data_IF_937958303270
#
_entry.id   IF_937958303270
#
_cell.length_a   1.000
_cell.length_b   1.000
_cell.length_c   1.000
_cell.angle_alpha   90.00
_cell.angle_beta   90.00
_cell.angle_gamma   90.00
#
_symmetry.space_group_name_H-M   'P 1'
#
loop_
_entity.id
_entity.type
_entity.pdbx_description
1 polymer ?
#
# COMPACT_ATOMS: atom_id res chain seq x y z
N UNK A 1 -17.40 0.74 -17.13
CA UNK A 1 -16.53 2.23 -16.71
C UNK A 1 -15.68 2.04 -18.19
N UNK A 2 -15.41 2.89 -18.70
CA UNK A 2 -14.71 3.28 -19.81
C UNK A 2 -13.27 2.84 -19.74
N UNK A 3 -12.39 1.61 -20.30
CA UNK A 3 -11.69 1.46 -19.92
C UNK A 3 -10.37 2.07 -21.26
N UNK A 4 -8.91 2.29 -20.43
CA UNK A 4 -8.00 3.01 -21.63
C UNK A 4 -7.18 1.76 -21.87
N UNK A 5 -6.94 0.91 -21.33
CA UNK A 5 -6.30 -0.58 -22.18
C UNK A 5 -6.85 -1.44 -21.66
N UNK A 6 -6.88 -2.29 -22.71
CA UNK A 6 -7.85 -3.54 -22.90
C UNK A 6 -7.81 -4.35 -21.89
N UNK A 7 -6.15 -5.01 -21.54
CA UNK A 7 -5.77 -5.63 -20.75
C UNK A 7 -5.97 -5.06 -19.05
N UNK A 8 -6.99 -5.99 -18.15
CA UNK A 8 -7.22 -5.31 -17.14
C UNK A 8 -6.02 -5.20 -16.09
N UNK A 9 -4.88 -5.59 -16.07
CA UNK A 9 -3.95 -5.92 -15.43
C UNK A 9 -3.37 -3.97 -16.13
N UNK A 10 -2.82 -3.80 -16.82
CA UNK A 10 -2.33 -2.81 -17.40
C UNK A 10 -3.98 -1.24 -17.09
N UNK A 11 -4.61 -1.62 -17.18
CA UNK A 11 -6.09 -0.66 -16.82
C UNK A 11 -6.07 -0.21 -15.79
N UNK A 12 -5.59 -1.51 -14.42
CA UNK A 12 -5.99 -1.49 -12.91
C UNK A 12 -4.71 -0.23 -12.75
N UNK A 13 -3.39 -0.51 -13.43
CA UNK A 13 -2.59 0.83 -12.78
C UNK A 13 -2.42 1.98 -13.53
N UNK A 14 -3.21 1.43 -14.58
CA UNK A 14 -3.02 3.00 -14.77
C UNK A 14 -4.18 3.85 -14.37
N UNK A 15 -5.28 3.29 -13.78
CA UNK A 15 -6.35 3.98 -12.87
C UNK A 15 -5.49 3.85 -11.29
N UNK A 16 -4.73 3.36 -10.93
CA UNK A 16 -3.71 3.53 -9.50
C UNK A 16 -3.16 4.96 -9.78
N UNK A 17 -2.69 5.39 -10.93
CA UNK A 17 -1.70 6.27 -11.14
C UNK A 17 -2.21 7.63 -11.72
N UNK A 18 -4.07 7.55 -12.48
CA UNK A 18 -5.15 8.69 -12.25
C UNK A 18 -5.57 8.85 -11.13
N UNK A 19 -6.18 7.64 -9.79
CA UNK A 19 -6.46 7.73 -8.91
C UNK A 19 -5.78 8.90 -8.04
N UNK A 20 -4.68 9.35 -7.92
CA UNK A 20 -3.79 10.13 -7.03
C UNK A 20 -3.92 11.75 -7.64
N UNK A 21 -4.77 12.04 -8.14
CA UNK A 21 -4.71 13.02 -8.89
C UNK A 21 -5.45 14.22 -8.04
N UNK A 22 -6.51 14.17 -7.09
CA UNK A 22 -6.92 15.06 -6.41
C UNK A 22 -6.01 14.95 -5.11
N UNK A 23 -4.99 14.54 -4.97
CA UNK A 23 -3.52 14.95 -4.14
C UNK A 23 -2.19 15.17 -4.70
N UNK A 24 -2.12 15.81 -6.03
CA UNK A 24 -1.37 15.80 -6.99
C UNK A 24 -0.47 14.83 -7.22
N UNK A 25 -0.99 13.82 -7.37
CA UNK A 25 -0.14 12.58 -8.01
C UNK A 25 0.23 12.27 -8.91
N UNK A 26 -0.29 13.15 -10.18
CA UNK A 26 -0.67 12.96 -11.53
C UNK A 26 -1.48 13.69 -12.01
N UNK A 27 -1.43 13.80 -13.33
CA UNK A 27 -2.57 15.09 -13.98
C UNK A 27 -3.16 13.71 -14.98
N UNK A 28 -4.25 14.44 -15.02
CA UNK A 28 -5.53 13.76 -16.49
C UNK A 28 -4.84 13.88 -17.61
N UNK A 29 -4.11 15.18 -18.03
CA UNK A 29 -3.86 15.17 -19.49
C UNK A 29 -2.44 14.10 -19.64
N UNK A 30 -1.48 14.67 -18.43
CA UNK A 30 0.01 13.83 -18.93
C UNK A 30 -0.15 12.02 -18.66
N UNK A 31 -1.57 11.76 -18.25
CA UNK A 31 -1.59 10.08 -17.95
C UNK A 31 -2.28 9.89 -19.00
N UNK A 32 -3.24 10.75 -19.76
CA UNK A 32 -3.89 10.26 -21.30
C UNK A 32 -3.13 10.05 -22.02
N UNK A 33 -2.22 11.17 -22.20
CA UNK A 33 -1.24 11.30 -23.50
C UNK A 33 0.09 10.18 -23.38
N UNK A 34 -0.10 10.07 -22.00
CA UNK A 34 1.54 8.82 -22.16
C UNK A 34 1.03 7.64 -21.87
N UNK A 35 -0.74 7.32 -21.76
CA UNK A 35 -1.11 5.90 -22.23
C UNK A 35 -0.85 5.88 -23.86
N UNK A 36 -1.58 7.06 -24.78
CA UNK A 36 -1.37 6.95 -26.04
C UNK A 36 0.16 6.47 -26.18
N UNK A 37 1.03 6.06 -25.56
CA UNK A 37 2.48 5.91 -26.04
C UNK A 37 2.69 4.36 -25.52
N UNK A 38 1.80 3.98 -24.73
CA UNK A 38 1.99 2.50 -24.04
C UNK A 38 1.03 1.85 -24.71
N UNK A 39 1.69 0.56 -25.88
CA UNK A 39 1.20 -0.61 -26.37
C UNK A 39 0.65 -1.82 -25.19
N UNK A 40 -0.50 -1.56 -25.01
CA UNK A 40 -1.46 -2.93 -23.95
C UNK A 40 -0.38 -4.39 -24.26
N UNK A 41 -0.24 -4.32 -22.90
CA UNK A 41 0.65 -6.14 -22.44
C UNK A 41 2.29 -5.31 -22.85
N UNK A 42 2.55 -4.44 -23.43
CA UNK A 42 4.08 -4.50 -23.31
C UNK A 42 4.40 -3.42 -22.47
N UNK A 43 5.59 -4.16 -21.71
CA UNK A 43 5.90 -3.51 -20.22
C UNK A 43 7.39 -2.56 -20.66
N UNK A 44 7.91 -2.74 -21.81
CA UNK A 44 8.94 -1.52 -22.43
C UNK A 44 8.07 -0.53 -22.60
N UNK A 45 7.52 -0.34 -23.06
CA UNK A 45 6.54 1.06 -23.58
C UNK A 45 5.80 1.68 -22.40
N UNK A 46 5.56 1.08 -21.66
CA UNK A 46 5.43 1.31 -20.44
C UNK A 46 6.40 2.20 -19.34
N UNK A 47 7.21 1.36 -18.99
CA UNK A 47 8.65 1.75 -18.64
C UNK A 47 8.69 3.03 -19.44
N UNK A 48 9.53 2.90 -20.65
CA UNK A 48 9.77 4.33 -21.31
C UNK A 48 8.56 5.57 -21.18
N UNK A 49 7.47 4.92 -21.38
CA UNK A 49 6.59 6.15 -21.18
C UNK A 49 6.31 6.93 -20.11
N UNK A 50 6.23 6.31 -19.11
CA UNK A 50 6.27 6.57 -17.36
C UNK A 50 7.15 7.33 -17.33
N UNK A 51 8.70 6.96 -17.71
CA UNK A 51 10.40 7.36 -17.56
C UNK A 51 10.47 8.87 -17.71
N UNK A 52 9.78 8.95 -19.39
CA UNK A 52 10.36 10.02 -19.89
C UNK A 52 8.87 11.32 -19.68
N UNK A 53 8.09 10.93 -19.26
CA UNK A 53 6.92 11.80 -18.78
C UNK A 53 7.90 12.08 -16.94
N UNK A 54 8.15 11.23 -16.13
CA UNK A 54 8.69 11.91 -15.01
C UNK A 54 9.94 12.72 -15.32
N UNK A 55 10.52 12.19 -16.13
CA UNK A 55 12.00 13.25 -16.47
C UNK A 55 11.55 14.83 -16.92
N UNK A 56 10.44 14.70 -17.68
CA UNK A 56 9.52 15.87 -18.19
C UNK A 56 9.36 17.03 -17.03
N UNK A 57 8.42 16.31 -16.23
CA UNK A 57 7.78 16.88 -15.23
C UNK A 57 8.93 17.22 -13.73
N UNK A 58 9.64 16.35 -13.70
CA UNK A 58 11.22 17.20 -12.88
C UNK A 58 11.60 17.86 -13.48
N UNK A 59 11.65 18.44 -14.94
CA UNK A 59 12.69 19.66 -15.10
C UNK A 59 11.45 20.63 -14.90
N UNK A 60 10.48 20.68 -14.88
CA UNK A 60 8.93 21.73 -14.75
C UNK A 60 9.38 22.49 -12.96
N UNK A 61 9.46 20.42 -12.40
CA UNK A 61 9.53 21.25 -11.11
C UNK A 61 11.19 21.92 -10.66
N UNK A 62 12.07 21.79 -10.94
CA UNK A 62 13.16 22.02 -10.92
C UNK A 62 12.86 23.66 -11.48
N UNK A 63 12.54 24.16 -12.80
CA UNK A 63 12.01 25.58 -13.18
C UNK A 63 11.23 26.45 -12.22
N UNK A 64 9.91 25.54 -11.89
CA UNK A 64 9.55 26.39 -10.44
C UNK A 64 10.18 26.60 -9.50
N UNK A 65 11.41 25.68 -8.74
CA UNK A 65 12.22 25.53 -7.47
C UNK A 65 13.14 26.87 -8.18
N UNK A 66 13.54 26.86 -9.25
CA UNK A 66 14.45 28.17 -9.69
C UNK A 66 13.81 29.49 -9.33
N UNK A 67 12.44 29.31 -9.72
CA UNK A 67 11.64 30.91 -9.84
C UNK A 67 11.13 31.32 -8.63
N UNK A 68 11.28 30.20 -7.62
CA UNK A 68 10.63 30.61 -6.16
C UNK A 68 9.43 30.39 -6.02
N UNK A 69 8.92 29.54 -7.01
CA UNK A 69 7.41 29.19 -6.58
C UNK A 69 6.85 27.66 -6.18
N UNK A 70 6.95 28.03 -4.87
CA UNK A 70 7.23 26.86 -3.81
C UNK A 70 6.33 25.35 -3.94
N UNK A 71 4.94 25.98 -4.89
CA UNK A 71 3.42 25.35 -4.71
C UNK A 71 3.73 24.78 -6.04
N UNK A 72 4.19 25.27 -7.03
CA UNK A 72 4.16 24.54 -8.50
C UNK A 72 5.36 23.49 -8.41
N UNK A 73 6.25 23.61 -7.81
CA UNK A 73 7.94 23.13 -7.55
C UNK A 73 7.44 21.44 -6.46
N UNK A 74 6.42 21.70 -5.36
CA UNK A 74 5.47 21.13 -4.67
C UNK A 74 4.87 20.00 -5.53
N UNK A 75 4.14 19.73 -6.02
CA UNK A 75 3.22 19.70 -7.11
C UNK A 75 3.84 18.67 -8.10
N UNK A 76 5.08 19.22 -8.42
CA UNK A 76 5.64 18.38 -9.77
C UNK A 76 6.63 17.73 -9.85
N UNK A 77 7.46 17.54 -8.02
CA UNK A 77 8.34 16.96 -7.77
C UNK A 77 7.36 15.59 -7.13
N UNK A 78 5.90 15.56 -6.69
CA UNK A 78 5.09 14.81 -6.27
C UNK A 78 4.82 14.27 -7.21
N UNK A 79 4.34 14.27 -8.51
CA UNK A 79 4.25 13.59 -9.58
C UNK A 79 5.01 13.30 -10.22
N UNK A 80 6.26 13.90 -10.29
CA UNK A 80 6.89 13.82 -10.71
C UNK A 80 7.81 11.88 -10.13
N UNK A 81 7.38 12.11 -9.24
CA UNK A 81 7.61 10.87 -8.30
C UNK A 81 7.12 9.77 -8.77
N UNK A 82 5.78 10.14 -8.77
CA UNK A 82 4.64 8.91 -9.02
C UNK A 82 5.03 8.34 -10.29
N UNK A 83 5.43 9.06 -11.28
CA UNK A 83 5.46 8.31 -12.48
C UNK A 83 6.86 8.22 -12.65
N UNK A 84 7.37 7.99 -11.77
CA UNK A 84 9.17 7.06 -11.83
C UNK A 84 8.95 5.98 -11.39
N UNK A 85 7.80 6.25 -10.28
CA UNK A 85 7.38 4.77 -9.30
C UNK A 85 6.69 3.71 -10.41
N UNK A 86 5.79 4.45 -11.40
CA UNK A 86 4.92 3.71 -12.04
C UNK A 86 6.34 3.06 -13.29
N UNK A 87 7.33 3.69 -13.70
CA UNK A 87 7.26 3.76 -14.57
C UNK A 87 7.96 1.81 -14.76
N UNK A 88 9.07 1.35 -13.24
CA UNK A 88 9.50 0.32 -13.13
C UNK A 88 8.58 -1.02 -12.67
N UNK A 89 7.15 -0.70 -12.79
CA UNK A 89 6.32 -1.53 -11.29
C UNK A 89 6.13 -2.92 -12.80
N UNK A 90 5.95 -2.85 -14.02
CA UNK A 90 5.94 -4.22 -14.86
C UNK A 90 7.23 -4.28 -15.15
N UNK A 91 8.34 -4.26 -14.63
CA UNK A 91 9.69 -4.66 -15.23
C UNK A 91 9.91 -6.25 -13.41
N UNK A 92 9.22 -6.25 -12.41
CA UNK A 92 9.06 -7.09 -11.95
C UNK A 92 9.37 -8.44 -12.14
N UNK A 93 8.87 -9.01 -13.54
CA UNK A 93 9.48 -10.19 -13.67
C UNK A 93 10.88 -10.42 -13.88
N UNK A 94 11.53 -9.44 -13.87
CA UNK A 94 12.78 -9.24 -14.29
C UNK A 94 13.78 -8.65 -12.68
N UNK A 95 13.52 -9.47 -11.69
CA UNK A 95 13.58 -8.34 -10.21
C UNK A 95 15.41 -8.05 -10.39
N UNK A 96 16.58 -9.04 -11.16
CA UNK A 96 17.72 -7.81 -11.43
C UNK A 96 17.90 -6.66 -12.30
N UNK A 97 16.88 -6.05 -13.26
CA UNK A 97 16.88 -5.24 -13.98
C UNK A 97 17.08 -4.02 -13.45
N UNK A 98 18.18 -2.96 -13.71
CA UNK A 98 19.08 -2.45 -13.08
C UNK A 98 17.55 -0.78 -13.11
N UNK A 99 16.87 -1.02 -13.88
CA UNK A 99 16.10 -0.04 -14.16
C UNK A 99 15.07 0.04 -13.09
N UNK A 100 14.90 -0.70 -12.50
CA UNK A 100 13.88 -1.21 -11.04
C UNK A 100 14.43 -0.09 -9.76
N UNK A 101 15.88 -0.50 -9.76
CA UNK A 101 16.15 0.73 -8.84
C UNK A 101 17.00 2.15 -9.05
N UNK A 102 17.12 2.39 -10.18
CA UNK A 102 17.28 3.65 -10.93
C UNK A 102 15.65 4.27 -11.05
N UNK A 103 15.20 3.73 -11.44
CA UNK A 103 13.60 4.55 -11.41
C UNK A 103 12.89 4.33 -9.76
N UNK A 104 13.32 3.20 -9.05
CA UNK A 104 13.03 3.56 -7.43
C UNK A 104 13.63 4.75 -6.64
N UNK A 105 14.67 4.73 -7.43
CA UNK A 105 15.92 6.35 -6.81
C UNK A 105 15.54 7.34 -7.39
N UNK A 106 15.06 7.53 -8.62
CA UNK A 106 14.34 8.52 -9.14
C UNK A 106 13.28 9.33 -8.56
N UNK A 107 12.05 8.37 -8.21
CA UNK A 107 11.22 8.70 -7.17
C UNK A 107 11.33 9.02 -6.00
N UNK A 108 11.98 8.14 -4.83
CA UNK A 108 12.41 8.28 -3.91
C UNK A 108 13.47 10.24 -3.76
N UNK A 109 14.07 10.60 -4.84
CA UNK A 109 14.58 11.72 -4.43
C UNK A 109 13.92 12.53 -5.26
N UNK A 110 13.03 12.50 -5.71
CA UNK A 110 11.92 14.08 -6.45
C UNK A 110 10.62 13.77 -5.35
N UNK A 111 10.18 12.86 -4.90
CA UNK A 111 9.78 12.64 -3.97
C UNK A 111 10.09 13.56 -2.77
N UNK A 112 11.12 13.26 -2.22
CA UNK A 112 12.38 14.40 -1.65
C UNK A 112 12.52 15.50 -1.59
N UNK A 113 12.32 15.82 -2.52
CA UNK A 113 12.07 17.76 -3.25
C UNK A 113 10.86 17.90 -3.01
N UNK A 114 10.08 17.01 -3.11
CA UNK A 114 8.93 17.69 -2.88
C UNK A 114 7.62 17.94 -1.86
N UNK A 115 8.15 16.97 -0.81
CA UNK A 115 7.76 17.01 0.58
C UNK A 115 8.17 18.03 1.62
N UNK A 116 9.01 18.36 1.69
CA UNK A 116 9.59 19.43 2.14
C UNK A 116 8.95 20.76 1.55
N UNK A 117 8.06 20.88 0.39
CA UNK A 117 7.33 22.03 0.04
C UNK A 117 6.02 21.75 0.43
N UNK A 118 5.36 20.89 1.23
CA UNK A 118 3.83 20.39 1.27
C UNK A 118 4.07 21.90 2.84
N UNK A 119 2.74 21.96 2.52
CA UNK A 119 2.21 22.88 3.87
C UNK A 119 2.03 21.87 4.98
N UNK A 120 3.21 21.26 5.62
CA UNK A 120 3.59 20.01 6.48
C UNK A 120 4.95 20.16 7.11
N UNK A 121 5.34 19.87 8.01
CA UNK A 121 6.40 19.05 8.71
C UNK A 121 6.23 17.89 8.39
N UNK A 122 7.66 17.73 7.46
CA UNK A 122 7.98 16.15 7.21
C UNK A 122 9.48 15.45 7.99
N UNK A 123 9.28 14.97 8.76
CA UNK A 123 10.83 13.72 9.53
C UNK A 123 10.84 12.79 8.27
N UNK A 124 12.56 12.80 7.80
CA UNK A 124 13.11 10.74 7.70
C UNK A 124 13.59 10.77 9.02
N UNK A 125 13.17 9.37 8.97
CA UNK A 125 13.79 8.33 9.77
C UNK A 125 14.04 7.92 9.65
N UNK A 126 15.01 7.00 10.71
CA UNK A 126 15.66 5.76 10.47
C UNK A 126 15.07 5.02 11.85
N UNK A 127 14.07 3.90 11.41
CA UNK A 127 13.50 3.08 12.31
C UNK A 127 14.41 1.59 13.06
N UNK A 128 14.77 1.48 14.34
CA UNK A 128 16.15 0.16 14.60
C UNK A 128 15.47 -0.69 14.21
N UNK A 129 16.00 -1.65 13.24
CA UNK A 129 15.59 -3.69 12.91
C UNK A 129 16.21 -4.10 13.16
N UNK A 130 15.93 -6.13 13.92
CA UNK A 130 16.63 -6.60 13.79
C UNK A 130 18.11 -6.85 13.27
N UNK A 131 19.18 -7.28 13.95
CA UNK A 131 20.60 -7.03 13.40
C UNK A 131 20.97 -6.28 13.42
N UNK A 132 20.78 -4.98 14.11
CA UNK A 132 21.56 -3.83 13.81
C UNK A 132 21.08 -3.11 12.39
N UNK A 133 19.98 -3.74 11.99
CA UNK A 133 19.36 -3.14 10.30
C UNK A 133 18.26 -1.95 11.14
N UNK A 134 18.28 -1.39 10.07
CA UNK A 134 17.08 0.09 10.03
C UNK A 134 15.96 0.05 9.09
N UNK A 135 15.17 0.07 9.09
CA UNK A 135 13.51 0.30 8.16
C UNK A 135 13.54 2.07 7.92
N UNK A 136 13.57 2.06 6.79
CA UNK A 136 13.22 3.69 6.31
C UNK A 136 12.21 4.41 6.77
N UNK A 137 11.77 5.42 7.01
CA UNK A 137 10.28 5.87 7.40
C UNK A 137 10.29 7.26 6.79
N UNK A 138 9.09 8.15 6.79
CA UNK A 138 8.92 8.97 6.98
C UNK A 138 7.99 9.41 7.83
N UNK A 139 8.19 10.20 8.65
CA UNK A 139 7.06 10.91 9.85
C UNK A 139 6.61 12.31 9.40
N UNK A 140 4.90 12.63 8.93
CA UNK A 140 4.62 13.39 8.44
C UNK A 140 4.02 14.14 9.50
N UNK A 141 3.81 15.29 9.84
CA UNK A 141 3.03 16.50 11.17
C UNK A 141 1.96 17.38 9.94
N UNK A 142 1.24 17.16 10.42
CA UNK A 142 -0.10 18.38 9.77
C UNK A 142 0.92 19.62 10.52
N UNK A 143 0.74 20.73 9.63
CA UNK A 143 0.53 22.21 9.94
C UNK A 143 -0.08 22.78 11.02
N UNK A 144 0.40 23.81 11.72
CA UNK A 144 -0.19 23.97 13.09
C UNK A 144 -1.72 24.36 13.31
N UNK A 145 -2.21 25.05 11.85
CA UNK A 145 -3.27 25.46 11.88
C UNK A 145 -4.66 24.30 11.22
N UNK A 146 -4.19 22.98 11.56
CA UNK A 146 -4.61 22.07 10.65
C UNK A 146 -4.58 21.20 12.11
N UNK A 147 -4.11 21.14 13.53
CA UNK A 147 -4.38 20.43 14.33
C UNK A 147 -5.20 20.65 15.46
N UNK A 148 -5.78 19.21 15.78
CA UNK A 148 -7.42 19.33 16.26
C UNK A 148 -7.52 18.83 17.59
N UNK A 149 -6.39 18.57 18.43
CA UNK A 149 -6.25 18.05 19.24
C UNK A 149 -4.54 19.11 19.91
N UNK A 150 -5.31 18.54 21.38
CA UNK A 150 -3.63 19.44 22.04
C UNK A 150 -1.98 18.32 21.26
N UNK A 151 -2.72 16.95 21.73
CA UNK A 151 -1.58 15.95 21.12
C UNK A 151 -1.64 15.23 19.78
N UNK A 152 -1.04 15.01 18.73
CA UNK A 152 -1.51 14.49 17.39
C UNK A 152 -2.12 13.05 17.21
N UNK A 153 -2.76 13.05 17.22
CA UNK A 153 -3.41 11.51 16.42
C UNK A 153 -2.57 10.58 15.65
N UNK A 154 -1.99 9.35 15.78
CA UNK A 154 -0.60 9.27 14.78
C UNK A 154 -1.96 8.00 14.27
N UNK A 155 -1.23 7.82 12.91
CA UNK A 155 -1.15 6.54 11.65
C UNK A 155 -0.23 6.55 11.67
N UNK A 156 -0.19 4.96 11.70
CA UNK A 156 1.31 4.08 11.93
C UNK A 156 0.72 3.27 10.42
N UNK A 157 1.02 3.77 9.29
CA UNK A 157 1.02 3.07 8.01
C UNK A 157 1.85 2.23 7.29
N UNK A 158 1.62 1.20 7.00
CA UNK A 158 2.49 0.06 6.02
C UNK A 158 1.51 -0.34 4.48
N UNK A 159 2.70 -0.94 3.82
CA UNK A 159 2.44 -0.76 2.58
C UNK A 159 1.86 -2.17 2.08
N UNK A 160 1.78 -2.46 1.03
CA UNK A 160 1.03 -3.84 0.51
C UNK A 160 2.21 -4.33 -0.03
N UNK A 161 2.05 -5.44 -0.77
CA UNK A 161 3.00 -6.64 -1.19
C UNK A 161 4.09 -5.76 -2.31
N UNK A 162 3.62 -5.05 -3.27
CA UNK A 162 4.09 -3.89 -4.03
C UNK A 162 4.78 -2.42 -3.69
N UNK A 163 3.83 -1.96 -2.66
CA UNK A 163 3.79 -0.34 -2.34
C UNK A 163 5.22 -0.36 -1.88
N UNK A 164 5.04 1.45 -2.35
CA UNK A 164 6.40 2.08 -1.67
C UNK A 164 6.42 3.42 -0.68
N UNK A 165 6.94 3.79 -0.37
CA UNK A 165 6.52 4.86 1.06
C UNK A 165 5.77 6.29 0.23
N UNK A 166 6.44 6.64 -0.79
CA UNK A 166 5.91 7.41 -1.81
C UNK A 166 4.76 7.31 -2.19
N UNK A 167 4.39 5.95 -2.64
CA UNK A 167 2.65 5.83 -2.61
C UNK A 167 2.14 5.55 -1.87
N UNK A 168 2.49 5.42 -0.35
CA UNK A 168 1.75 5.44 0.81
C UNK A 168 1.02 6.79 1.40
N UNK A 169 1.94 7.46 0.59
CA UNK A 169 1.74 9.25 0.62
C UNK A 169 -0.39 9.63 0.19
N UNK A 170 -0.40 9.18 -0.70
CA UNK A 170 -1.56 9.18 -1.19
C UNK A 170 -2.84 8.65 -0.80
N UNK A 171 -2.01 7.50 -0.14
CA UNK A 171 -3.10 6.83 0.69
C UNK A 171 -3.90 7.15 2.25
N UNK A 172 -2.77 7.63 3.01
CA UNK A 172 -2.73 7.96 4.15
C UNK A 172 -2.60 9.73 4.51
N UNK A 173 -1.37 10.14 4.14
CA UNK A 173 -0.56 11.67 4.62
C UNK A 173 -1.67 12.34 4.12
N UNK A 174 -1.73 12.49 2.36
CA UNK A 174 -2.12 13.44 1.95
C UNK A 174 -3.69 13.75 2.44
N UNK A 175 -4.54 12.75 3.06
CA UNK A 175 -6.10 12.73 3.70
C UNK A 175 -5.52 12.96 5.25
N UNK A 176 -4.78 12.91 6.07
CA UNK A 176 -4.03 13.03 6.89
C UNK A 176 -3.89 14.59 7.74
N UNK A 177 -3.41 14.94 7.07
CA UNK A 177 -2.43 15.96 7.20
C UNK A 177 -3.22 17.24 7.30
N UNK A 178 -4.26 17.56 6.30
CA UNK A 178 -5.50 18.37 6.54
C UNK A 178 -6.25 18.22 7.55
N UNK A 179 -6.44 17.07 7.89
CA UNK A 179 -7.62 16.93 8.87
C UNK A 179 -6.42 16.50 10.32
N UNK A 180 -5.64 17.22 10.52
CA UNK A 180 -4.66 17.16 11.84
C UNK A 180 -4.10 15.97 12.39
N UNK A 181 -3.99 14.88 11.50
CA UNK A 181 -3.22 13.80 11.85
C UNK A 181 -1.87 13.45 11.20
N UNK A 182 -1.40 13.21 12.34
CA UNK A 182 0.47 12.65 12.06
C UNK A 182 0.26 11.22 11.39
N UNK A 183 0.96 11.01 10.21
CA UNK A 183 1.16 9.54 9.96
C UNK A 183 3.04 9.38 9.71
N UNK A 184 2.96 8.06 10.40
CA UNK A 184 4.51 7.57 9.86
C UNK A 184 4.10 6.58 8.83
N UNK A 185 4.88 6.69 7.81
CA UNK A 185 4.85 5.40 6.96
C UNK A 185 5.99 4.68 7.09
N UNK A 186 6.29 3.66 6.46
CA UNK A 186 7.72 2.90 6.78
C UNK A 186 7.37 1.66 5.77
N UNK A 187 8.89 1.68 5.15
CA UNK A 187 8.86 0.19 4.10
C UNK A 187 9.55 -1.12 4.87
N UNK A 188 8.62 -1.57 5.15
CA UNK A 188 9.16 -3.27 6.24
C UNK A 188 10.16 -4.17 4.93
N UNK A 189 10.09 -5.48 5.60
CA UNK A 189 11.05 -6.06 4.86
C UNK A 189 10.13 -6.51 4.06
N UNK A 190 10.43 -6.63 2.39
CA UNK A 190 9.82 -7.00 1.21
C UNK A 190 9.23 -5.99 0.52
N UNK A 191 9.10 -4.67 1.14
CA UNK A 191 8.44 -3.04 0.67
C UNK A 191 9.86 -2.48 0.67
N UNK A 192 9.33 -1.70 -1.14
CA UNK A 192 9.95 -0.25 -0.97
C UNK A 192 11.70 -0.49 -1.42
N UNK A 193 12.22 0.67 -0.64
CA UNK A 193 13.93 0.55 -0.26
C UNK A 193 14.50 -0.63 0.75
N UNK A 194 13.69 -0.96 1.78
CA UNK A 194 13.69 -2.06 2.24
C UNK A 194 14.26 -3.38 1.53
N UNK A 195 13.64 -3.43 0.53
CA UNK A 195 13.69 -4.58 -0.32
C UNK A 195 15.02 -4.34 -1.25
N UNK A 196 14.20 -3.63 -1.89
CA UNK A 196 15.77 -2.93 -3.13
C UNK A 196 16.86 -2.85 -2.92
N UNK A 197 17.27 -1.81 -1.55
CA UNK A 197 19.11 -1.49 -1.39
C UNK A 197 18.86 -2.54 0.16
N UNK A 198 18.59 -3.09 1.15
CA UNK A 198 18.51 -3.80 2.11
C UNK A 198 18.42 -5.13 2.04
N UNK A 199 17.98 -5.53 1.08
CA UNK A 199 17.33 -6.80 0.90
C UNK A 199 16.41 -7.79 1.99
N UNK A 200 15.82 -6.70 2.69
CA UNK A 200 14.92 -7.26 3.76
C UNK A 200 13.86 -8.10 2.87
N UNK A 201 13.53 -9.29 2.84
CA UNK A 201 12.30 -10.25 2.44
C UNK A 201 11.00 -10.27 3.44
N UNK A 202 10.19 -10.19 2.88
CA UNK A 202 8.67 -10.44 3.44
C UNK A 202 8.83 -11.34 4.17
N UNK A 203 7.87 -11.27 5.19
CA UNK A 203 7.55 -12.06 7.00
C UNK A 203 6.13 -11.98 6.93
N UNK A 204 5.50 -13.48 7.55
CA UNK A 204 4.10 -13.02 7.56
C UNK A 204 3.99 -13.16 9.15
N UNK A 205 4.51 -13.04 9.95
CA UNK A 205 4.73 -12.40 11.28
C UNK A 205 4.74 -10.91 11.62
N UNK A 206 4.32 -9.88 10.95
CA UNK A 206 3.86 -8.54 10.73
C UNK A 206 3.96 -7.71 12.26
N UNK A 207 3.31 -8.46 13.29
CA UNK A 207 3.47 -8.16 14.85
C UNK A 207 4.82 -7.78 15.14
N UNK A 208 5.55 -8.49 14.85
CA UNK A 208 7.09 -8.50 14.77
C UNK A 208 7.81 -7.15 14.18
N UNK A 209 7.47 -6.72 13.23
CA UNK A 209 7.74 -5.68 12.50
C UNK A 209 7.17 -4.79 13.08
N UNK A 210 5.75 -4.33 13.62
CA UNK A 210 5.05 -3.64 13.84
C UNK A 210 5.27 -3.37 15.52
N UNK A 211 5.85 -3.96 16.26
CA UNK A 211 6.10 -4.12 17.32
C UNK A 211 7.55 -3.10 17.92
N UNK A 212 8.38 -3.04 17.19
CA UNK A 212 10.16 -2.63 16.98
C UNK A 212 9.81 -1.05 16.25
N UNK A 213 9.01 -0.82 15.10
CA UNK A 213 8.22 0.23 14.99
C UNK A 213 7.45 1.27 15.83
N UNK A 214 6.22 0.35 16.72
CA UNK A 214 6.03 1.26 17.73
C UNK A 214 6.93 1.40 19.00
N UNK A 215 7.91 0.45 18.92
CA UNK A 215 8.78 0.91 20.12
C UNK A 215 9.49 1.73 20.13
N UNK A 216 10.04 2.13 18.34
CA UNK A 216 10.23 3.76 17.92
C UNK A 216 9.66 4.94 18.15
N UNK A 217 8.07 4.45 18.02
CA UNK A 217 7.05 5.36 18.56
C UNK A 217 6.94 5.82 19.36
N UNK A 218 7.52 5.29 20.21
CA UNK A 218 7.25 5.38 21.51
C UNK A 218 8.34 5.81 22.78
N UNK A 219 9.29 5.29 22.36
CA UNK A 219 10.49 5.55 22.85
C UNK A 219 11.13 7.10 22.59
N UNK A 220 10.97 7.53 21.18
CA UNK A 220 11.56 8.29 20.60
C UNK A 220 10.54 9.32 20.16
N UNK A 221 9.81 8.79 19.00
CA UNK A 221 8.71 9.93 18.30
C UNK A 221 7.63 11.17 19.30
N UNK A 222 7.26 10.03 20.35
CA UNK A 222 5.93 9.94 20.93
C UNK A 222 6.35 11.54 22.10
N UNK A 223 7.39 11.96 22.51
CA UNK A 223 7.31 13.19 23.53
C UNK A 223 8.34 14.19 22.81
N UNK A 224 8.94 13.98 21.27
CA UNK A 224 9.60 14.81 20.50
C UNK A 224 8.34 15.30 19.85
N UNK A 225 7.52 15.11 19.05
CA UNK A 225 6.26 15.72 18.31
C UNK A 225 4.79 15.77 18.90
N UNK A 226 4.87 15.34 20.13
CA UNK A 226 3.72 15.40 21.20
C UNK A 226 2.62 14.75 20.74
N UNK A 227 3.02 13.41 20.20
CA UNK A 227 2.29 12.28 19.37
C UNK A 227 0.63 11.74 20.47
N UNK A 228 0.06 11.24 20.67
CA UNK A 228 -0.99 10.89 21.29
C UNK A 228 -1.23 9.29 21.29
N UNK A 229 -0.46 8.52 21.89
CA UNK A 229 -0.49 7.31 22.13
C UNK A 229 -2.35 6.65 22.33
N UNK A 230 -2.82 7.71 22.85
CA UNK A 230 -4.48 6.74 22.91
C UNK A 230 -5.21 7.05 21.90
N UNK A 231 -4.69 7.96 20.76
CA UNK A 231 -4.97 7.91 19.48
C UNK A 231 -3.97 7.17 18.37
N UNK A 232 -3.40 5.69 18.74
CA UNK A 232 -2.81 5.42 17.48
C UNK A 232 -3.52 4.29 16.80
N UNK A 233 -3.48 4.56 15.34
CA UNK A 233 -3.86 3.59 14.48
C UNK A 233 -3.12 3.10 13.58
N UNK A 234 -3.74 2.01 13.24
CA UNK A 234 -2.69 1.29 11.96
C UNK A 234 -3.56 1.37 10.80
N UNK A 235 -2.97 1.16 9.69
CA UNK A 235 -3.42 0.94 8.09
C UNK A 235 -3.10 0.72 7.19
N UNK A 236 -3.26 -0.01 6.55
CA UNK A 236 -2.64 -0.58 5.17
C UNK A 236 -3.93 -1.35 4.17
N UNK A 237 -3.27 -0.92 2.79
CA UNK A 237 -4.38 -1.53 1.79
C UNK A 237 -3.47 -3.05 1.26
N UNK A 238 -4.33 -3.79 0.67
CA UNK A 238 -3.79 -5.05 0.05
C UNK A 238 -3.29 -5.80 0.73
N UNK A 239 -2.45 -6.43 0.46
CA UNK A 239 -1.34 -7.24 1.59
C UNK A 239 -0.89 -6.03 2.94
N UNK A 240 -1.18 -5.29 2.56
CA UNK A 240 -0.63 -4.39 4.04
C UNK A 240 -2.41 -4.33 5.00
N UNK A 241 -3.28 -4.73 4.32
CA UNK A 241 -4.50 -4.88 5.30
C UNK A 241 -4.08 -6.54 6.08
N UNK A 242 -3.61 -7.31 5.52
CA UNK A 242 -3.60 -8.19 5.92
C UNK A 242 -2.53 -8.15 7.23
N UNK A 243 -1.47 -6.98 7.09
CA UNK A 243 -0.38 -6.57 7.60
C UNK A 243 -0.86 -5.86 8.86
N UNK A 244 -1.62 -5.17 8.36
CA UNK A 244 -2.41 -4.03 9.91
C UNK A 244 -3.34 -5.03 10.77
N UNK A 245 -3.72 -6.16 10.02
CA UNK A 245 -4.65 -7.11 11.30
C UNK A 245 -3.81 -7.90 11.89
N UNK A 246 -2.55 -8.09 11.56
CA UNK A 246 -1.75 -8.85 12.10
C UNK A 246 -0.72 -7.89 13.05
N UNK A 247 -0.97 -6.55 13.02
CA UNK A 247 0.09 -5.60 13.63
C UNK A 247 -1.15 -5.21 14.98
N UNK A 248 -2.51 -4.95 14.46
CA UNK A 248 -3.44 -5.00 15.67
C UNK A 248 -3.86 -6.18 16.66
N UNK A 249 -3.27 -6.81 16.96
CA UNK A 249 -2.99 -8.16 17.99
C UNK A 249 -2.19 -7.03 19.10
N UNK A 250 -1.17 -5.90 18.85
CA UNK A 250 -0.46 -5.36 19.81
C UNK A 250 -1.63 -4.42 20.57
N UNK A 251 -1.46 -4.40 22.06
CA UNK A 251 -2.46 -3.51 22.71
C UNK A 251 -2.08 -1.87 22.59
N UNK A 252 -0.65 -1.39 22.28
CA UNK A 252 -0.35 -0.40 22.32
C UNK A 252 -1.41 0.58 20.66
N UNK A 253 -1.82 -0.43 20.32
CA UNK A 253 -3.30 0.17 18.82
C UNK A 253 -4.54 0.51 19.53
N UNK A 254 -4.76 1.09 18.71
CA UNK A 254 -6.29 2.09 19.48
C UNK A 254 -7.24 1.76 18.24
N UNK A 255 -7.11 1.69 16.91
CA UNK A 255 -7.76 1.26 15.99
C UNK A 255 -7.04 1.07 14.60
N UNK A 256 -7.49 0.15 14.04
CA UNK A 256 -7.16 -0.82 13.19
C UNK A 256 -8.10 -0.44 11.72
N UNK A 257 -7.14 -0.18 10.60
CA UNK A 257 -7.81 -0.04 9.19
C UNK A 257 -7.28 -1.12 8.16
N UNK A 258 -8.29 -2.02 7.47
CA UNK A 258 -7.84 -2.75 6.90
C UNK A 258 -8.55 -2.89 5.86
N UNK A 259 -7.93 -1.89 4.38
CA UNK A 259 -8.34 -1.71 3.32
C UNK A 259 -7.95 -3.16 2.01
N UNK A 260 -9.37 -4.01 1.97
CA UNK A 260 -9.01 -5.12 1.13
C UNK A 260 -7.75 -6.25 1.37
N UNK A 261 -7.47 -6.33 2.54
CA UNK A 261 -6.69 -7.65 3.35
C UNK A 261 -6.85 -8.29 2.85
N UNK A 262 -5.81 -9.75 2.04
CA UNK A 262 -6.41 -11.00 2.00
C UNK A 262 -6.33 -12.04 3.54
N UNK A 263 -7.88 -12.56 3.80
CA UNK A 263 -7.84 -13.40 4.53
C UNK A 263 -6.89 -14.59 4.56
N UNK A 264 -6.89 -15.02 3.39
CA UNK A 264 -5.96 -16.16 2.87
C UNK A 264 -5.18 -15.96 1.19
N UNK A 265 -4.01 -15.62 1.75
CA UNK A 265 -3.13 -15.41 0.36
C UNK A 265 -2.83 -16.43 -0.51
N UNK A 266 -2.95 -17.87 0.04
CA UNK A 266 -3.20 -19.07 -0.54
C UNK A 266 -3.99 -19.70 -1.39
N UNK A 267 -5.40 -19.14 -0.51
CA UNK A 267 -6.80 -19.32 -1.01
C UNK A 267 -7.00 -18.63 -2.64
N UNK A 268 -6.72 -17.79 -2.48
CA UNK A 268 -6.55 -16.58 -3.76
C UNK A 268 -5.95 -17.27 -4.83
N UNK A 269 -4.98 -17.85 -4.72
CA UNK A 269 -3.96 -18.27 -5.39
C UNK A 269 -4.46 -19.57 -6.29
N UNK A 270 -4.62 -20.51 -5.14
CA UNK A 270 -5.58 -21.45 -5.37
C UNK A 270 -6.91 -21.75 -6.14
N UNK A 271 -8.02 -20.84 -5.61
CA UNK A 271 -8.77 -20.23 -6.74
C UNK A 271 -8.65 -20.03 -7.72
N UNK A 272 -7.83 -19.47 -8.06
CA UNK A 272 -7.50 -19.17 -9.57
C UNK A 272 -6.60 -20.68 -10.65
N UNK A 273 -6.11 -21.54 -10.01
CA UNK A 273 -5.40 -22.94 -10.56
C UNK A 273 -6.68 -24.27 -10.99
N UNK A 274 -6.38 -24.87 -11.73
CA UNK A 274 -7.25 -26.23 -11.98
C UNK A 274 -7.40 -27.08 -11.07
N UNK A 275 -8.04 -27.33 -9.87
CA UNK A 275 -8.06 -28.08 -9.07
C UNK A 275 -7.27 -29.39 -8.03
N UNK A 276 -7.42 -30.47 -9.90
CA UNK A 276 -6.48 -31.25 -10.09
C UNK A 276 -4.79 -30.77 -9.44
N UNK A 277 -4.73 -29.59 -10.43
CA UNK A 277 -2.94 -29.43 -10.39
C UNK A 277 -2.60 -28.76 -9.08
N UNK A 278 -3.45 -27.90 -8.45
CA UNK A 278 -3.27 -27.79 -6.93
C UNK A 278 -2.80 -28.82 -5.85
N UNK A 279 -4.46 -29.65 -6.15
CA UNK A 279 -4.75 -30.98 -4.96
C UNK A 279 -3.25 -31.48 -5.60
N UNK A 280 -3.15 -32.29 -6.64
CA UNK A 280 -1.97 -32.83 -6.66
C UNK A 280 -0.46 -32.84 -6.64
N UNK A 281 -0.35 -31.35 -6.70
CA UNK A 281 1.26 -30.79 -5.83
C UNK A 281 0.93 -30.67 -4.23
N UNK A 282 -0.19 -30.44 -3.50
CA UNK A 282 -0.44 -30.56 -2.53
C UNK A 282 -0.78 -32.17 -1.45
N UNK A 283 -0.88 -33.04 -2.07
CA UNK A 283 -0.69 -34.41 -2.13
C UNK A 283 0.50 -34.83 -2.29
N UNK A 284 1.51 -34.45 -3.09
CA UNK A 284 3.13 -34.88 -3.31
C UNK A 284 2.58 -35.55 -4.42
N UNK A 285 1.69 -35.83 -5.60
CA UNK A 285 1.30 -36.41 -6.79
C UNK A 285 2.14 -36.07 -7.53
N UNK A 286 1.98 -34.33 -7.14
CA UNK A 286 3.06 -33.78 -9.06
C UNK A 286 4.19 -33.44 -7.91
N UNK A 287 5.61 -33.21 -8.19
CA UNK A 287 6.25 -33.13 -7.49
C UNK A 287 6.80 -31.34 -7.96
N UNK A 288 7.34 -31.04 -7.45
CA UNK A 288 7.97 -29.38 -7.65
C UNK A 288 8.47 -28.75 -8.38
N UNK A 289 9.39 -30.22 -9.34
CA UNK A 289 9.86 -29.60 -11.04
C UNK A 289 8.89 -29.79 -11.67
N UNK A 290 7.58 -30.56 -11.84
CA UNK A 290 6.92 -30.82 -12.34
C UNK A 290 5.87 -29.35 -12.68
N UNK A 291 5.33 -28.69 -11.30
CA UNK A 291 5.07 -27.51 -10.91
C UNK A 291 6.03 -26.66 -11.45
N UNK A 292 7.07 -26.33 -11.36
CA UNK A 292 7.99 -25.14 -12.25
C UNK A 292 8.21 -24.86 -13.22
N UNK A 293 8.26 -26.56 -13.83
CA UNK A 293 8.01 -26.45 -15.22
C UNK A 293 6.91 -26.27 -16.20
N UNK A 294 5.48 -26.57 -15.58
CA UNK A 294 4.25 -26.17 -15.81
C UNK A 294 3.86 -24.14 -15.82
N UNK A 295 4.63 -23.54 -14.47
CA UNK A 295 4.23 -22.20 -14.31
C UNK A 295 5.78 -21.71 -15.39
N UNK A 296 6.61 -22.36 -15.39
CA UNK A 296 7.57 -21.05 -15.90
C UNK A 296 6.93 -21.48 -17.78
N UNK A 297 7.02 -22.28 -18.36
CA UNK A 297 5.89 -22.61 -19.28
C UNK A 297 4.97 -21.29 -20.05
N UNK A 298 3.99 -20.90 -19.03
CA UNK A 298 3.12 -20.49 -18.69
C UNK A 298 3.32 -18.61 -18.45
N UNK A 299 4.57 -18.44 -18.02
CA UNK A 299 4.77 -17.11 -17.82
C UNK A 299 5.44 -16.52 -19.19
N UNK A 300 5.86 -17.72 -20.00
CA UNK A 300 6.22 -17.21 -21.40
C UNK A 300 5.27 -16.65 -22.14
N UNK A 301 3.66 -17.02 -21.93
CA UNK A 301 3.30 -16.48 -22.82
C UNK A 301 2.02 -15.68 -22.16
N UNK A 302 1.82 -15.51 -20.70
CA UNK A 302 0.99 -15.20 -19.87
C UNK A 302 2.14 -13.60 -19.35
N UNK A 303 2.04 -12.63 -19.17
CA UNK A 303 2.60 -11.16 -19.31
C UNK A 303 2.30 -11.25 -17.50
N UNK A 304 0.70 -11.12 -17.12
CA UNK A 304 0.57 -11.15 -16.16
C UNK A 304 1.03 -12.26 -14.74
N UNK A 305 0.72 -13.43 -15.10
CA UNK A 305 2.00 -14.47 -14.72
C UNK A 305 3.15 -14.31 -14.24
N UNK A 306 3.75 -14.06 -15.41
CA UNK A 306 5.41 -13.96 -15.09
C UNK A 306 5.30 -12.67 -14.07
N UNK A 307 4.70 -11.35 -14.13
CA UNK A 307 4.89 -10.73 -12.86
C UNK A 307 4.53 -10.80 -12.28
N UNK A 308 3.14 -11.35 -11.87
CA UNK A 308 3.22 -12.41 -10.71
C UNK A 308 3.73 -12.93 -9.50
N UNK A 309 4.61 -14.21 -10.36
CA UNK A 309 5.39 -15.26 -10.18
C UNK A 309 6.83 -14.19 -9.94
N UNK A 310 7.49 -13.63 -10.91
CA UNK A 310 8.52 -12.71 -10.63
C UNK A 310 8.35 -11.70 -9.39
N UNK A 311 7.54 -11.27 -9.09
CA UNK A 311 7.56 -9.88 -8.14
C UNK A 311 7.55 -11.22 -6.54
N UNK A 312 6.63 -11.65 -6.93
CA UNK A 312 6.71 -12.67 -5.36
C UNK A 312 7.98 -13.87 -5.25
N UNK A 313 8.96 -13.92 -6.08
CA UNK A 313 9.79 -14.59 -6.10
C UNK A 313 10.94 -13.77 -5.31
N UNK A 314 11.04 -12.39 -5.77
CA UNK A 314 11.90 -10.97 -5.47
C UNK A 314 11.33 -11.12 -3.94
N UNK A 315 10.48 -10.50 -3.69
CA UNK A 315 9.68 -10.06 -2.44
C UNK A 315 9.77 -10.73 -1.36
N UNK A 316 9.47 -12.32 -1.61
CA UNK A 316 9.79 -13.50 -0.92
C UNK A 316 11.07 -14.15 -0.52
N UNK A 317 12.35 -13.75 -1.47
CA UNK A 317 13.09 -14.21 -1.31
C UNK A 317 13.70 -15.50 -1.64
N UNK A 318 12.88 -16.08 -2.69
CA UNK A 318 12.70 -17.48 -3.37
C UNK A 318 13.32 -17.78 -4.64
N UNK A 319 13.31 -18.76 -5.09
CA UNK A 319 14.09 -19.15 -6.58
C UNK A 319 13.00 -19.47 -7.24
N UNK A 320 11.87 -20.13 -6.68
CA UNK A 320 11.16 -21.12 -7.82
C UNK A 320 9.28 -20.63 -7.44
N UNK A 321 8.56 -21.14 -8.71
CA UNK A 321 7.62 -21.14 -8.37
C UNK A 321 6.58 -21.95 -7.09
N UNK A 322 7.16 -23.37 -7.40
CA UNK A 322 6.59 -23.73 -5.75
C UNK A 322 6.82 -23.40 -4.25
N UNK A 323 8.21 -22.83 -4.32
CA UNK A 323 8.64 -21.62 -3.34
C UNK A 323 7.92 -20.99 -2.82
N UNK A 324 7.36 -20.04 -4.11
CA UNK A 324 6.56 -18.96 -3.76
C UNK A 324 4.89 -19.21 -3.10
N UNK A 325 4.49 -20.43 -4.12
CA UNK A 325 3.22 -21.36 -3.14
C UNK A 325 3.90 -21.42 -1.92
N UNK A 326 4.00 -22.30 -1.54
CA UNK A 326 4.79 -22.57 -0.28
C UNK A 326 5.08 -21.19 0.85
N UNK A 327 5.11 -20.46 0.35
CA UNK A 327 5.93 -19.22 0.68
C UNK A 327 4.23 -18.41 0.96
N UNK A 328 3.56 -18.31 0.25
CA UNK A 328 1.84 -17.95 0.22
C UNK A 328 1.06 -18.71 1.27
N UNK A 329 1.42 -19.73 1.60
CA UNK A 329 0.47 -20.76 2.74
C UNK A 329 0.68 -19.67 4.18
N UNK A 330 1.91 -19.55 3.99
CA UNK A 330 1.91 -18.51 5.18
C UNK A 330 1.26 -17.41 5.95
N UNK A 331 0.37 -16.93 5.15
CA UNK A 331 -0.17 -15.41 4.88
C UNK A 331 -1.72 -16.10 5.05
N UNK A 332 -2.12 -16.05 6.14
CA UNK A 332 -3.17 -16.38 6.27
C UNK A 332 -4.02 -16.02 7.79
N UNK A 333 -5.04 -15.74 7.27
CA UNK A 333 -5.70 -15.21 9.11
C UNK A 333 -6.58 -16.27 9.53
N UNK A 334 -6.28 -17.62 8.99
CA UNK A 334 -6.73 -18.89 10.33
C UNK A 334 -6.54 -18.95 11.56
N UNK A 335 -7.53 -19.94 12.36
CA UNK A 335 -7.41 -19.82 13.65
C UNK A 335 -6.75 -20.84 14.16
N UNK A 336 -6.39 -21.96 12.95
CA UNK A 336 -5.97 -22.77 13.58
C UNK A 336 -4.49 -23.11 14.74
N UNK A 337 -3.68 -22.58 14.58
CA UNK A 337 -2.39 -22.28 15.91
C UNK A 337 -2.25 -20.81 16.58
N UNK A 338 -2.59 -19.96 16.42
CA UNK A 338 -2.81 -18.19 16.49
C UNK A 338 -3.66 -17.56 15.60
N UNK A 339 -4.68 -17.89 16.75
CA UNK A 339 -6.23 -16.86 15.93
C UNK A 339 -5.98 -15.51 15.99
N UNK A 340 -5.40 -14.82 14.76
CA UNK A 340 -5.09 -13.73 15.04
C UNK A 340 -6.22 -12.14 15.41
N UNK A 341 -7.20 -13.17 14.53
CA UNK A 341 -8.33 -11.81 14.36
C UNK A 341 -9.41 -11.89 15.93
N UNK A 342 -8.93 -12.84 16.60
CA UNK A 342 -9.63 -13.31 18.18
C UNK A 342 -9.48 -12.69 18.81
N UNK A 343 -7.54 -12.09 18.44
CA UNK A 343 -6.75 -11.46 19.47
C UNK A 343 -6.73 -10.22 18.97
N UNK A 344 -7.23 -9.71 18.54
CA UNK A 344 -7.64 -8.13 18.34
C UNK A 344 -8.91 -7.84 19.01
N UNK A 345 -8.03 -6.30 19.77
CA UNK A 345 -9.16 -5.92 20.71
C UNK A 345 -9.38 -4.53 20.44
N UNK A 346 -9.00 -3.83 19.48
CA UNK A 346 -8.79 -2.36 19.18
C UNK A 346 -10.46 -2.16 17.97
N UNK A 347 -11.07 -1.20 18.00
CA UNK A 347 -11.78 -1.05 17.23
C UNK A 347 -11.64 -1.21 16.01
N UNK A 348 -12.11 -2.06 14.58
CA UNK A 348 -11.79 -2.08 13.35
C UNK A 348 -12.60 -1.83 11.99
N UNK A 349 -11.94 -1.07 11.19
CA UNK A 349 -12.54 -1.05 9.66
C UNK A 349 -12.07 -1.75 9.08
N UNK A 350 -12.90 -2.72 8.38
CA UNK A 350 -12.89 -3.52 7.58
C UNK A 350 -13.17 -3.10 6.14
N UNK A 351 -12.61 -3.14 4.86
CA UNK A 351 -13.23 -3.07 3.73
C UNK A 351 -13.35 -4.15 2.69
N UNK A 352 -14.00 -3.85 1.92
CA UNK A 352 -14.21 -5.35 0.87
C UNK A 352 -14.53 -4.57 -0.57
N UNK A 353 -13.97 -5.40 -1.52
CA UNK A 353 -14.18 -4.86 -2.94
C UNK A 353 -14.77 -5.69 -4.31
N UNK A 354 -15.65 -5.08 -4.38
CA UNK A 354 -17.30 -6.24 -4.92
C UNK A 354 -16.69 -6.61 -6.53
N UNK A 355 -15.84 -5.83 -6.79
CA UNK A 355 -15.24 -5.78 -8.23
C UNK A 355 -13.75 -6.30 -8.32
N UNK A 356 -13.20 -6.90 -7.17
CA UNK A 356 -11.79 -7.16 -7.21
C UNK A 356 -11.70 -8.45 -7.93
N UNK A 357 -10.81 -8.31 -8.96
CA UNK A 357 -10.26 -9.86 -9.51
C UNK A 357 -9.68 -10.74 -8.80
N UNK A 358 -9.58 -10.84 -7.65
CA UNK A 358 -8.56 -11.52 -6.98
C UNK A 358 -9.39 -12.42 -5.70
N UNK A 359 -10.82 -12.17 -5.22
CA UNK A 359 -11.45 -12.65 -4.54
C UNK A 359 -12.70 -11.83 -3.90
N UNK A 360 -13.72 -12.67 -3.65
CA UNK A 360 -14.94 -12.04 -3.50
C UNK A 360 -15.02 -11.40 -2.11
N UNK A 361 -16.13 -10.40 -1.58
CA UNK A 361 -16.24 -10.20 -0.47
C UNK A 361 -16.34 -11.53 0.61
N UNK A 362 -17.05 -12.65 -0.01
CA UNK A 362 -17.73 -13.36 0.97
C UNK A 362 -16.12 -14.23 1.23
N UNK A 363 -15.19 -14.30 0.05
CA UNK A 363 -14.14 -15.15 0.30
C UNK A 363 -13.09 -14.27 1.31
N UNK A 364 -13.39 -13.27 1.64
CA UNK A 364 -12.31 -11.95 2.23
C UNK A 364 -13.02 -11.83 3.37
N UNK A 365 -13.37 -9.94 3.15
CA UNK A 365 -14.11 -8.94 4.67
C UNK A 365 -15.00 -9.33 4.97
N UNK A 366 -15.81 -10.74 4.95
CA UNK A 366 -16.91 -11.47 5.43
C UNK A 366 -16.28 -11.99 6.49
N UNK A 367 -15.33 -12.88 5.88
CA UNK A 367 -14.37 -13.57 6.74
C UNK A 367 -13.66 -13.29 7.91
N UNK A 368 -12.90 -11.78 8.00
CA UNK A 368 -12.45 -11.45 8.73
C UNK A 368 -13.47 -10.58 9.32
N UNK A 369 -14.37 -10.04 8.88
CA UNK A 369 -16.01 -9.57 10.15
C UNK A 369 -16.03 -10.67 11.01
N UNK A 370 -16.43 -12.25 10.60
CA UNK A 370 -16.68 -12.64 11.46
C UNK A 370 -15.93 -13.09 12.17
N UNK A 371 -14.59 -13.23 12.13
CA UNK A 371 -12.99 -13.41 12.67
C UNK A 371 -12.68 -12.61 13.97
N UNK A 372 -12.92 -11.32 13.83
CA UNK A 372 -13.20 -10.49 14.79
C UNK A 372 -13.74 -10.69 16.42
N UNK A 373 -13.83 -12.12 16.73
CA UNK A 373 -14.94 -12.16 17.98
C UNK A 373 -14.59 -11.67 19.17
N UNK A 374 -13.15 -10.79 19.41
CA UNK A 374 -13.50 -9.94 20.42
C UNK A 374 -13.88 -8.80 20.52
N UNK A 375 -14.69 -8.32 19.30
CA UNK A 375 -15.18 -6.83 19.01
C UNK A 375 -16.35 -6.78 18.87
N UNK A 376 -17.40 -5.76 20.01
CA UNK A 376 -18.92 -6.13 19.50
C UNK A 376 -19.19 -4.81 18.36
N UNK A 377 -20.49 -5.37 18.01
CA UNK A 377 -20.77 -4.66 16.46
C UNK A 377 -20.54 -3.30 16.62
N UNK A 378 -20.71 -2.33 17.61
CA UNK A 378 -20.04 -0.95 17.37
C UNK A 378 -18.79 -1.05 17.27
N UNK A 379 -17.88 -1.82 17.29
CA UNK A 379 -16.31 -1.71 17.73
C UNK A 379 -15.87 -2.05 16.32
N UNK A 380 -16.93 -2.87 15.43
CA UNK A 380 -16.27 -3.07 13.97
C UNK A 380 -17.06 -2.34 13.31
N UNK A 381 -16.56 -1.87 11.72
CA UNK A 381 -17.34 -1.52 10.80
C UNK A 381 -17.03 -2.20 9.42
N UNK A 382 -18.18 -2.60 8.51
CA UNK A 382 -17.69 -3.12 7.41
C UNK A 382 -18.23 -1.96 6.07
N UNK A 383 -17.60 -1.43 5.24
CA UNK A 383 -17.91 -1.20 4.19
C UNK A 383 -17.18 -1.87 3.24
N UNK A 384 -18.30 -2.04 2.26
CA UNK A 384 -18.08 -3.48 0.34
C UNK A 384 -18.40 -2.11 -0.40
N UNK A 385 -17.08 -1.77 -1.17
CA UNK A 385 -17.33 -0.99 -2.18
C UNK A 385 -17.68 -1.54 -3.59
N UNK A 386 -18.68 -1.12 -4.26
CA UNK A 386 -19.42 -1.63 -5.34
C UNK A 386 -19.04 -0.25 -7.08
N UNK A 387 -18.60 -0.98 -7.97
CA UNK A 387 -18.23 0.22 -9.20
C UNK A 387 -16.75 0.54 -8.40
N UNK A 388 -16.55 1.03 -9.33
CA UNK A 388 -14.84 1.52 -8.94
C UNK A 388 -15.39 3.08 -8.55
N UNK A 389 -16.35 3.94 -8.90
CA UNK A 389 -17.02 4.99 -8.09
C UNK A 389 -16.87 4.49 -6.59
N UNK A 390 -17.32 3.46 -6.40
CA UNK A 390 -17.72 3.62 -4.90
C UNK A 390 -16.76 2.78 -4.42
N UNK A 391 -15.43 2.22 -4.74
CA UNK A 391 -14.01 1.62 -4.61
C UNK A 391 -14.29 -0.01 -4.44
N UNK A 392 -15.14 -0.41 -5.19
CA UNK A 392 -15.44 -1.54 -6.05
C UNK A 392 -13.94 -2.51 -6.15
N UNK A 393 -13.36 -1.79 -6.59
CA UNK A 393 -11.74 -2.28 -6.79
C UNK A 393 -10.65 -2.93 -5.41
N UNK A 394 -9.58 -3.83 -6.08
CA UNK A 394 -9.04 -4.05 -4.72
C UNK A 394 -7.94 -2.91 -4.27
N UNK A 395 -7.89 -2.53 -3.50
CA UNK A 395 -7.54 -1.29 -2.42
C UNK A 395 -7.70 -0.06 -2.66
N UNK A 396 -9.50 -0.34 -3.23
CA UNK A 396 -10.14 1.26 -3.29
C UNK A 396 -9.55 2.14 -4.59
N UNK A 397 -8.59 1.60 -5.34
CA UNK A 397 -8.36 2.25 -6.63
C UNK A 397 -9.00 3.00 -7.91
N UNK A 398 -8.78 4.14 -7.88
CA UNK A 398 -9.34 5.25 -8.62
C UNK A 398 -10.58 5.94 -7.36
N UNK A 399 -10.90 5.64 -6.31
CA UNK A 399 -11.49 6.11 -5.45
C UNK A 399 -10.86 6.46 -3.69
N UNK A 400 -9.82 7.28 -4.38
CA UNK A 400 -8.85 7.31 -3.02
C UNK A 400 -9.45 8.61 -2.14
N UNK A 401 -10.14 9.20 -2.90
CA UNK A 401 -10.90 10.58 -2.30
C UNK A 401 -12.18 10.01 -0.93
N UNK A 402 -12.58 9.16 -1.90
CA UNK A 402 -13.70 7.84 -0.76
C UNK A 402 -12.97 7.30 0.58
N UNK A 403 -12.03 6.73 0.20
CA UNK A 403 -11.24 6.05 1.16
C UNK A 403 -10.83 6.96 2.36
N UNK A 404 -10.24 8.15 1.74
CA UNK A 404 -10.42 8.91 3.10
C UNK A 404 -11.29 9.48 3.75
N UNK A 405 -12.34 10.04 3.06
CA UNK A 405 -13.28 10.28 3.70
C UNK A 405 -14.24 9.44 4.45
N UNK A 406 -14.21 7.75 3.95
CA UNK A 406 -14.84 6.90 5.24
C UNK A 406 -13.27 6.35 6.20
N UNK A 407 -12.58 6.48 6.07
CA UNK A 407 -11.41 6.11 7.20
C UNK A 407 -11.22 7.19 8.34
N UNK A 408 -11.54 8.71 8.06
CA UNK A 408 -11.09 9.76 8.37
C UNK A 408 -12.04 10.08 9.51
N UNK A 409 -13.78 9.93 8.83
CA UNK A 409 -15.35 9.96 9.74
C UNK A 409 -15.53 8.75 10.61
N UNK A 410 -14.68 7.44 9.96
CA UNK A 410 -14.61 6.58 11.09
C UNK A 410 -13.58 6.69 12.44
N UNK A 411 -12.38 7.28 12.20
CA UNK A 411 -11.46 7.69 13.25
C UNK A 411 -11.91 8.64 13.74
N UNK A 412 -12.24 9.85 13.35
CA UNK A 412 -12.73 10.85 14.71
C UNK A 412 -13.67 10.24 15.59
N UNK A 413 -15.24 9.62 15.07
CA UNK A 413 -15.84 8.96 15.87
C UNK A 413 -14.75 8.16 16.73
N UNK A 414 -14.62 6.76 16.30
CA UNK A 414 -13.23 6.21 17.41
C UNK A 414 -12.54 6.93 18.31
N UNK A 415 -11.69 8.07 17.83
CA UNK A 415 -11.23 8.74 18.81
C UNK A 415 -11.77 9.97 19.83
N UNK A 416 -13.02 10.09 19.36
CA UNK A 416 -13.81 10.91 20.02
C UNK A 416 -13.00 12.25 19.39
N UNK A 417 -12.73 13.03 18.19
CA UNK A 417 -12.62 14.19 17.39
C UNK A 417 -13.51 14.59 17.09
N UNK A 418 -14.11 15.50 17.59
CA UNK A 418 -15.46 16.22 16.76
C UNK A 418 -14.59 17.38 16.60
N UNK A 419 -15.54 17.64 14.82
CA UNK A 419 -15.11 19.13 14.44
C UNK A 419 -16.34 19.46 14.24
N UNK A 420 -15.92 20.87 14.08
CA UNK A 420 -16.83 22.15 13.47
C UNK A 420 -17.97 22.10 12.50
N UNK A 421 -19.23 22.36 12.73
CA UNK A 421 -20.30 21.65 12.06
C UNK A 421 -20.20 23.21 10.74
N UNK A 422 -20.05 22.90 9.56
CA UNK A 422 -19.99 23.75 8.80
C UNK A 422 -21.12 24.39 8.17
N UNK A 423 -21.87 23.88 8.04
CA UNK A 423 -23.34 24.19 7.46
C UNK A 423 -24.31 25.51 8.60
N UNK A 424 -23.81 25.58 9.41
CA UNK A 424 -24.33 26.86 10.17
C UNK A 424 -23.11 27.76 9.76
N UNK A 425 -22.23 27.99 9.07
CA UNK A 425 -20.93 28.72 9.10
C UNK A 425 -21.53 29.65 7.44
N UNK A 426 -22.12 29.18 6.78
CA UNK A 426 -22.71 29.61 5.23
C UNK A 426 -24.16 30.48 5.29
#
# INVERSE_FOLDING_TARGET
MRQVFPSTFFNFEFLRLLGTVPYYGAEVGECLETASRIKDGDPETWYQAWWDIGQEVLSQAEDAAKTGDKTAASWAYIRSANYFRASEFLLHCTPNDPRILAASRASVDAFNKGWVLLDADVREVEIPYDNDKTLPGRLYLPAAQHRVTQKLPLIVQTGGFDSTQEELYFYGAAGALPRGYAVLTFDGPGQGRALREKKLYLRPDWEHVTGQVLDFVVDKLSSEYDLDLDRLSVFGASLGGYLSLRAATDARIKACITVDGPFDLFEITKSRMPAWFINGWLSGWLSDKFVNSVIGCLERVNFQLAWEFGHSKWVYGVDTPADVLRFMQKFTLHSTKNAVLSNIKCPTLVTGAADSFYFTPDQNAHKIMEGLTCLSDTQKRLWIGNGVKGGGLQAKIGALALVHYEMFAWLDKTFGIERENLINKV
#
